data_IF_658279877538
#
_entry.id   IF_658279877538
#
_cell.length_a   1.000
_cell.length_b   1.000
_cell.length_c   1.000
_cell.angle_alpha   90.00
_cell.angle_beta   90.00
_cell.angle_gamma   90.00
#
_symmetry.space_group_name_H-M   'P 1'
#
loop_
_entity.id
_entity.type
_entity.pdbx_description
1 polymer ?
#
# COMPACT_ATOMS: atom_id res chain seq x y z
N UNK A 1 -8.60 1.76 -16.23
CA UNK A 1 -8.52 2.71 -15.49
C UNK A 1 -7.19 2.67 -14.42
N UNK A 2 -6.84 1.20 -14.03
CA UNK A 2 -5.18 0.84 -13.46
C UNK A 2 -3.68 0.92 -14.55
N UNK A 3 -4.44 0.54 -15.50
CA UNK A 3 -2.84 0.80 -17.06
C UNK A 3 -2.49 1.98 -17.21
N UNK A 4 -4.09 3.02 -16.72
CA UNK A 4 -3.36 4.36 -17.49
C UNK A 4 -2.82 4.87 -16.62
N UNK A 5 -2.20 4.54 -15.42
CA UNK A 5 -1.72 5.30 -14.15
C UNK A 5 -0.06 5.31 -15.16
N UNK A 6 0.78 6.18 -14.73
CA UNK A 6 2.21 7.24 -15.19
C UNK A 6 3.00 5.83 -14.67
N UNK A 7 3.92 5.54 -15.40
CA UNK A 7 5.19 4.54 -14.78
C UNK A 7 6.32 5.35 -15.20
N UNK A 8 7.57 4.80 -14.36
CA UNK A 8 8.60 5.87 -14.72
C UNK A 8 8.84 4.99 -15.75
N UNK A 9 9.74 5.99 -16.53
CA UNK A 9 10.53 5.34 -17.52
C UNK A 9 9.70 4.29 -18.65
N UNK A 10 8.57 4.02 -18.82
CA UNK A 10 7.64 3.06 -19.27
C UNK A 10 7.68 2.04 -18.70
N UNK A 11 8.55 1.73 -17.56
CA UNK A 11 8.65 0.35 -17.16
C UNK A 11 7.65 -0.70 -17.26
N UNK A 12 6.09 0.15 -16.30
CA UNK A 12 5.31 -0.36 -16.25
C UNK A 12 5.49 -1.32 -15.13
N UNK A 13 6.04 -1.52 -13.56
CA UNK A 13 6.79 -2.23 -12.85
C UNK A 13 5.78 -2.62 -11.77
N UNK A 14 4.74 -3.11 -12.34
CA UNK A 14 3.60 -3.97 -11.61
C UNK A 14 2.83 -4.65 -11.90
N UNK A 15 2.32 -5.69 -10.92
CA UNK A 15 1.71 -6.92 -11.39
C UNK A 15 0.39 -6.45 -10.16
N UNK A 16 -1.09 -7.09 -11.26
CA UNK A 16 -2.20 -7.13 -10.41
C UNK A 16 -2.13 -8.79 -10.40
N UNK A 17 -2.64 -9.69 -9.11
CA UNK A 17 -3.13 -10.72 -8.72
C UNK A 17 -4.07 -10.63 -8.23
N UNK A 18 -5.61 -11.01 -9.24
CA UNK A 18 -6.61 -10.64 -8.69
C UNK A 18 -7.07 -12.56 -7.85
N UNK A 19 -7.00 -12.63 -6.56
CA UNK A 19 -7.00 -13.79 -6.02
C UNK A 19 -8.69 -14.27 -5.97
N UNK A 20 -8.92 -15.19 -6.63
CA UNK A 20 -10.37 -15.68 -6.85
C UNK A 20 -10.55 -17.35 -6.18
N UNK A 21 -9.12 -17.79 -5.95
CA UNK A 21 -9.70 -19.24 -5.08
C UNK A 21 -9.94 -18.50 -3.46
N UNK A 22 -10.82 -19.32 -3.07
CA UNK A 22 -10.96 -19.37 -1.76
C UNK A 22 -10.28 -19.69 -0.70
N UNK A 23 -9.35 -20.87 -0.59
CA UNK A 23 -8.59 -20.86 -0.21
C UNK A 23 -7.37 -19.94 0.30
N UNK A 24 -6.81 -19.98 -1.08
CA UNK A 24 -5.47 -18.38 -1.30
C UNK A 24 -6.32 -17.41 -0.26
N UNK A 25 -7.62 -16.94 -0.09
CA UNK A 25 -8.32 -16.10 0.35
C UNK A 25 -8.05 -15.87 1.56
N UNK A 26 -8.36 -17.21 1.97
CA UNK A 26 -8.77 -17.53 3.46
C UNK A 26 -7.20 -17.43 4.47
N UNK A 27 -6.45 -17.89 3.26
CA UNK A 27 -4.85 -18.00 4.08
C UNK A 27 -4.16 -16.31 3.99
N UNK A 28 -4.77 -15.68 3.05
CA UNK A 28 -3.98 -13.92 2.96
C UNK A 28 -4.77 -13.57 4.10
N UNK A 29 -6.10 -13.86 4.17
CA UNK A 29 -6.70 -13.59 5.62
C UNK A 29 -6.37 -13.57 6.56
N UNK A 30 -5.81 -14.69 7.32
CA UNK A 30 -5.44 -15.30 8.28
C UNK A 30 -3.87 -14.47 8.09
N UNK A 31 -2.70 -14.26 7.01
CA UNK A 31 -1.78 -13.53 7.01
C UNK A 31 -1.71 -11.87 7.34
N UNK A 32 -2.85 -11.83 6.91
CA UNK A 32 -2.82 -10.32 7.24
C UNK A 32 -3.93 -9.71 8.35
N UNK A 33 -3.59 -10.00 9.55
CA UNK A 33 -3.93 -10.07 11.18
C UNK A 33 -5.50 -10.76 10.78
N UNK A 34 -6.02 -11.96 10.41
CA UNK A 34 -7.55 -12.08 9.86
C UNK A 34 -8.47 -10.91 9.81
N UNK A 35 -7.99 -10.12 8.85
CA UNK A 35 -8.82 -9.60 8.13
C UNK A 35 -10.34 -10.04 7.20
N UNK A 36 -10.83 -9.85 7.79
CA UNK A 36 -12.24 -10.85 7.25
C UNK A 36 -12.83 -10.04 5.74
N UNK A 37 -12.48 -9.02 5.68
CA UNK A 37 -12.57 -8.38 4.24
C UNK A 37 -11.94 -8.77 3.19
N UNK A 38 -10.68 -9.21 3.23
CA UNK A 38 -9.78 -10.24 2.49
C UNK A 38 -11.07 -11.46 2.14
N UNK A 39 -11.32 -12.22 2.58
CA UNK A 39 -12.53 -13.00 2.46
C UNK A 39 -13.28 -13.25 1.96
N UNK A 40 -14.55 -12.25 2.37
CA UNK A 40 -15.87 -11.82 2.51
C UNK A 40 -16.24 -10.35 0.87
N UNK A 41 -15.41 -9.70 0.68
CA UNK A 41 -14.88 -8.61 -0.31
C UNK A 41 -15.79 -9.61 -1.71
N UNK A 42 -16.10 -8.67 -2.48
CA UNK A 42 -16.63 -9.40 -4.09
C UNK A 42 -15.75 -9.42 -4.93
N UNK A 43 -14.16 -8.57 -5.13
CA UNK A 43 -13.04 -8.97 -5.35
C UNK A 43 -11.98 -8.87 -4.07
N UNK A 44 -11.06 -9.40 -4.31
CA UNK A 44 -9.55 -8.76 -3.64
C UNK A 44 -8.44 -8.84 -4.61
N UNK A 45 -8.05 -7.88 -4.95
CA UNK A 45 -6.59 -7.78 -5.69
C UNK A 45 -5.16 -7.41 -4.80
N UNK A 46 -3.83 -8.06 -5.28
CA UNK A 46 -3.04 -8.07 -4.67
C UNK A 46 -1.96 -7.36 -5.46
N UNK A 47 -1.57 -6.27 -5.26
CA UNK A 47 -0.53 -4.97 -5.99
C UNK A 47 0.65 -5.92 -5.54
N UNK A 48 1.43 -6.00 -6.41
CA UNK A 48 3.10 -6.18 -6.39
C UNK A 48 3.84 -5.44 -7.23
N UNK A 49 5.09 -4.95 -6.72
CA UNK A 49 6.01 -4.10 -7.39
C UNK A 49 7.13 -5.69 -8.22
N UNK A 50 7.22 -5.30 -9.13
CA UNK A 50 7.18 -6.12 -10.32
C UNK A 50 8.63 -5.65 -11.00
N UNK A 51 9.67 -6.01 -11.30
CA UNK A 51 11.02 -6.11 -11.76
C UNK A 51 11.14 -7.27 -12.74
N UNK A 52 10.81 -8.30 -12.05
CA UNK A 52 10.99 -9.83 -13.33
C UNK A 52 10.42 -9.22 -14.47
N UNK A 53 9.77 -8.88 -15.07
CA UNK A 53 8.67 -8.41 -16.20
C UNK A 53 9.74 -8.23 -16.98
N UNK A 54 10.76 -6.68 -16.30
CA UNK A 54 11.99 -6.07 -17.11
C UNK A 54 13.64 -6.87 -17.42
N UNK A 55 13.53 -7.56 -16.19
CA UNK A 55 14.59 -8.66 -16.24
C UNK A 55 14.63 -9.52 -17.32
N UNK A 56 13.50 -10.28 -17.62
CA UNK A 56 13.02 -10.84 -18.85
C UNK A 56 13.09 -10.53 -19.86
N UNK A 57 13.39 -9.36 -20.28
CA UNK A 57 13.26 -8.44 -21.25
C UNK A 57 15.02 -8.49 -21.82
N UNK A 58 16.08 -8.79 -20.44
CA UNK A 58 16.97 -8.85 -20.80
C UNK A 58 17.55 -9.97 -20.99
N UNK A 59 16.87 -11.26 -21.09
CA UNK A 59 16.99 -12.55 -21.59
C UNK A 59 16.81 -12.92 -22.87
N UNK A 60 15.65 -11.95 -23.52
CA UNK A 60 14.95 -11.58 -24.74
C UNK A 60 16.18 -11.36 -25.71
N UNK A 61 16.89 -10.43 -25.35
CA UNK A 61 17.76 -9.84 -25.78
C UNK A 61 19.56 -10.10 -26.09
N UNK A 62 19.90 -11.16 -24.80
CA UNK A 62 21.07 -11.80 -25.08
C UNK A 62 21.82 -10.97 -23.71
N UNK A 63 21.60 -10.17 -22.91
CA UNK A 63 21.94 -8.96 -22.12
C UNK A 63 21.79 -9.49 -20.63
N UNK A 64 22.43 -9.37 -19.73
CA UNK A 64 22.45 -9.74 -18.19
C UNK A 64 21.72 -8.37 -18.06
N UNK A 65 20.40 -9.30 -16.93
CA UNK A 65 19.87 -8.39 -15.81
C UNK A 65 21.00 -7.72 -14.92
N UNK A 66 21.00 -6.27 -14.45
CA UNK A 66 21.34 -5.67 -13.29
C UNK A 66 20.46 -5.51 -12.50
N UNK A 67 19.99 -6.06 -11.46
CA UNK A 67 18.74 -5.68 -10.61
C UNK A 67 19.31 -5.47 -8.78
N UNK A 68 18.83 -5.01 -8.26
CA UNK A 68 18.71 -5.15 -7.07
C UNK A 68 19.28 -3.27 -6.65
N UNK A 69 18.90 -2.83 -7.12
CA UNK A 69 19.59 -1.18 -7.24
C UNK A 69 17.60 -0.35 -6.05
N UNK A 70 18.14 0.44 -5.28
CA UNK A 70 17.51 1.13 -4.50
C UNK A 70 16.54 1.90 -5.65
N UNK A 71 16.87 2.20 -6.73
CA UNK A 71 15.80 3.11 -7.48
C UNK A 71 15.20 2.23 -8.19
N UNK A 72 15.39 0.89 -8.65
CA UNK A 72 14.32 -0.22 -8.63
C UNK A 72 13.50 -0.29 -7.91
N UNK A 73 13.58 -0.34 -6.46
CA UNK A 73 12.60 -0.35 -5.68
C UNK A 73 11.54 0.54 -5.47
N UNK A 74 12.04 1.81 -5.66
CA UNK A 74 11.38 3.05 -5.67
C UNK A 74 10.62 3.01 -6.83
N UNK A 75 11.03 2.49 -7.95
CA UNK A 75 9.97 2.65 -9.37
C UNK A 75 8.86 1.33 -8.90
N UNK A 76 9.58 0.63 -8.88
CA UNK A 76 8.54 -0.92 -8.83
C UNK A 76 7.47 -0.59 -7.27
N UNK A 77 7.63 0.08 -6.58
CA UNK A 77 6.87 0.49 -5.16
C UNK A 77 5.69 1.58 -5.83
N UNK A 78 6.68 2.56 -6.59
CA UNK A 78 5.73 3.67 -6.64
C UNK A 78 4.34 3.50 -8.00
N UNK A 79 4.93 2.70 -9.20
CA UNK A 79 3.93 2.37 -10.04
C UNK A 79 2.88 1.34 -9.37
N UNK A 80 3.03 0.43 -8.78
CA UNK A 80 2.03 -0.46 -8.16
C UNK A 80 1.21 0.37 -7.10
N UNK A 81 1.72 1.35 -6.63
CA UNK A 81 0.60 2.38 -5.85
C UNK A 81 -0.20 3.48 -6.53
N UNK A 82 0.49 3.85 -7.52
CA UNK A 82 -0.32 4.38 -9.13
C UNK A 82 -1.36 4.08 -9.51
N UNK A 83 -1.20 2.90 -10.02
CA UNK A 83 -1.87 1.64 -10.62
C UNK A 83 -3.22 1.73 -9.77
N UNK A 84 -2.74 1.08 -8.16
CA UNK A 84 -3.98 0.84 -7.40
C UNK A 84 -4.76 2.24 -7.20
N UNK A 85 -4.49 3.10 -7.06
CA UNK A 85 -5.27 4.52 -6.60
C UNK A 85 -5.46 4.80 -7.78
N UNK A 86 -5.42 4.59 -8.86
CA UNK A 86 -5.98 4.90 -10.96
C UNK A 86 -7.21 3.72 -10.34
N UNK A 87 -7.22 2.46 -9.68
CA UNK A 87 -8.31 1.57 -9.58
C UNK A 87 -9.38 1.99 -8.91
N UNK A 88 -9.00 2.71 -7.49
CA UNK A 88 -9.72 3.25 -6.61
C UNK A 88 -10.82 3.88 -6.86
N UNK A 89 -9.77 5.48 -7.27
CA UNK A 89 -10.62 6.35 -8.52
C UNK A 89 -12.18 5.98 -8.97
N UNK A 90 -11.66 5.04 -9.93
CA UNK A 90 -12.73 4.14 -10.86
C UNK A 90 -13.56 3.43 -10.32
N UNK A 91 -13.30 2.59 -9.09
CA UNK A 91 -14.35 1.88 -8.50
C UNK A 91 -15.58 2.62 -7.96
N UNK A 92 -14.58 3.43 -6.89
CA UNK A 92 -15.47 4.67 -6.19
C UNK A 92 -16.44 5.84 -7.13
N UNK A 93 -15.85 6.35 -8.49
CA UNK A 93 -16.63 7.22 -9.13
C UNK A 93 -17.86 5.89 -9.72
N UNK A 94 -17.80 4.35 -9.82
CA UNK A 94 -18.85 3.57 -10.22
C UNK A 94 -19.43 3.07 -8.99
N UNK A 95 -19.60 3.69 -8.02
CA UNK A 95 -20.38 3.40 -6.39
C UNK A 95 -19.93 2.32 -5.82
N UNK A 96 -18.09 1.86 -5.77
CA UNK A 96 -17.99 0.20 -5.60
C UNK A 96 -16.89 1.07 -3.94
N UNK A 97 -16.95 0.59 -3.03
CA UNK A 97 -16.60 0.59 -1.74
C UNK A 97 -15.26 0.08 -1.69
N UNK A 98 -13.71 0.45 -1.00
CA UNK A 98 -12.42 -0.26 -1.52
C UNK A 98 -12.28 -0.01 0.04
N UNK A 99 -11.35 -1.01 -0.09
CA UNK A 99 -10.35 -1.02 1.38
C UNK A 99 -8.98 -1.83 0.96
N UNK A 100 -7.57 -0.84 1.33
CA UNK A 100 -6.17 -1.07 1.06
C UNK A 100 -6.20 -2.43 2.36
N UNK A 101 -5.29 -3.21 2.35
CA UNK A 101 -5.07 -4.32 3.19
C UNK A 101 -3.53 -3.93 2.97
N UNK A 102 -3.12 -3.36 3.70
CA UNK A 102 -1.26 -3.40 4.39
C UNK A 102 -0.73 -4.22 4.82
N UNK A 103 -1.59 -5.03 6.20
CA UNK A 103 -1.56 -6.24 6.48
C UNK A 103 -1.06 -7.38 6.14
N UNK A 104 -0.50 -7.35 4.83
CA UNK A 104 -0.18 -8.19 4.27
C UNK A 104 1.57 -8.56 3.96
N UNK A 105 2.22 -7.25 4.37
CA UNK A 105 3.26 -7.27 4.89
C UNK A 105 4.17 -7.68 6.23
N UNK A 106 2.73 -8.30 6.77
CA UNK A 106 3.10 -8.68 8.20
C UNK A 106 4.03 -10.49 8.35
N UNK A 107 3.23 -10.81 7.14
CA UNK A 107 4.48 -11.74 6.49
C UNK A 107 3.91 -12.05 5.26
N UNK A 108 5.41 -11.33 4.66
CA UNK A 108 5.39 -10.98 2.95
C UNK A 108 6.07 -12.14 2.57
N UNK A 109 6.73 -12.61 3.17
CA UNK A 109 7.64 -14.24 2.74
C UNK A 109 6.16 -15.64 2.73
N UNK A 110 5.36 -15.59 3.43
CA UNK A 110 4.28 -16.25 3.26
C UNK A 110 3.14 -15.71 2.22
N UNK A 111 3.04 -15.00 2.31
CA UNK A 111 1.95 -13.78 0.84
C UNK A 111 2.88 -14.48 -0.44
N UNK A 112 4.14 -14.35 -0.60
CA UNK A 112 5.24 -14.33 -1.86
C UNK A 112 4.53 -16.04 -2.41
N UNK A 113 4.81 -16.49 -1.10
CA UNK A 113 4.50 -18.28 -1.62
C UNK A 113 3.06 -18.69 -1.88
N UNK A 114 1.97 -18.18 -1.23
CA UNK A 114 0.85 -18.49 -1.19
C UNK A 114 0.34 -17.89 -2.93
N UNK A 115 1.27 -16.73 -3.61
CA UNK A 115 0.71 -16.15 -4.51
C UNK A 115 1.66 -16.40 -5.57
N UNK A 116 2.34 -17.68 -5.19
CA UNK A 116 4.13 -17.94 -6.84
C UNK A 116 4.85 -16.74 -7.28
N UNK A 117 5.17 -16.07 -6.33
CA UNK A 117 5.87 -14.88 -6.75
C UNK A 117 7.01 -15.27 -7.24
N UNK A 118 7.42 -14.45 -8.05
CA UNK A 118 8.85 -14.78 -8.29
C UNK A 118 10.06 -14.01 -7.75
N UNK A 119 11.13 -14.55 -8.32
CA UNK A 119 12.67 -13.35 -8.00
C UNK A 119 12.45 -11.88 -8.59
N UNK A 120 12.77 -10.81 -8.12
CA UNK A 120 12.89 -9.45 -8.50
C UNK A 120 10.89 -9.16 -8.10
N UNK A 121 10.11 -9.89 -7.43
CA UNK A 121 8.74 -9.08 -7.48
C UNK A 121 8.06 -9.84 -5.74
N UNK A 122 7.36 -8.66 -4.99
CA UNK A 122 7.33 -8.56 -4.03
C UNK A 122 5.64 -7.85 -3.65
N UNK A 123 4.79 -8.19 -2.76
CA UNK A 123 3.45 -8.03 -2.71
C UNK A 123 3.43 -6.71 -1.58
N UNK A 124 3.03 -5.47 -2.17
CA UNK A 124 2.94 -4.05 -1.47
C UNK A 124 1.85 -4.19 -0.66
N UNK A 125 0.74 -4.52 -1.14
CA UNK A 125 -0.64 -4.43 -0.21
C UNK A 125 -1.72 -5.60 -1.42
N UNK A 126 -2.89 -5.27 -0.70
CA UNK A 126 -3.80 -5.82 -1.37
C UNK A 126 -5.08 -4.73 -1.51
N UNK A 127 -6.03 -5.07 -2.16
CA UNK A 127 -7.19 -4.31 -2.31
C UNK A 127 -8.32 -4.50 -2.06
N UNK A 128 -9.24 -4.46 -1.42
CA UNK A 128 -10.53 -5.65 -1.61
C UNK A 128 -11.55 -4.49 -1.99
N UNK A 129 -12.54 -4.78 -2.50
CA UNK A 129 -13.53 -4.02 -3.82
C UNK A 129 -14.59 -4.69 -3.74
N UNK A 130 -15.77 -4.14 -3.45
CA UNK A 130 -17.69 -4.52 -3.33
C UNK A 130 -18.22 -3.45 -3.98
N UNK A 131 -19.29 -3.88 -3.21
CA UNK A 131 -20.74 -2.79 -2.81
C UNK A 131 -20.31 -2.25 -1.58
N UNK A 132 -20.61 -1.11 -1.01
CA UNK A 132 -20.24 -0.78 0.46
C UNK A 132 -21.69 -1.24 1.20
N UNK A 133 -20.72 -1.87 2.35
CA UNK A 133 -22.43 -2.05 3.32
C UNK A 133 -22.13 -0.93 4.20
N UNK A 134 -21.30 0.01 4.28
CA UNK A 134 -21.09 1.18 5.27
C UNK A 134 -20.71 2.27 4.32
N UNK A 135 -21.35 2.95 5.48
CA UNK A 135 -21.42 5.02 4.65
C UNK A 135 -20.59 5.64 5.82
N UNK A 136 -19.08 5.57 5.60
CA UNK A 136 -18.42 5.88 7.01
C UNK A 136 -18.32 7.55 6.55
N UNK A 137 -18.26 8.72 7.59
CA UNK A 137 -17.95 9.46 7.08
C UNK A 137 -16.47 10.25 6.83
N UNK A 138 -16.26 11.42 5.98
CA UNK A 138 -14.94 11.24 5.62
C UNK A 138 -13.99 11.86 6.85
N UNK A 139 -12.84 10.73 6.75
CA UNK A 139 -11.72 11.21 7.93
C UNK A 139 -11.34 12.85 7.34
N UNK A 140 -11.20 13.26 8.31
CA UNK A 140 -10.52 14.66 8.05
C UNK A 140 -8.69 14.26 7.51
N UNK A 141 -8.25 15.22 6.70
CA UNK A 141 -6.57 15.08 6.54
C UNK A 141 -6.17 16.52 7.06
N UNK A 142 -5.02 16.24 7.01
CA UNK A 142 -4.16 17.58 7.62
C UNK A 142 -4.10 19.04 6.87
N UNK A 143 -4.56 19.61 6.83
CA UNK A 143 -4.77 20.99 6.40
C UNK A 143 -3.80 21.32 5.46
N UNK A 144 -3.96 21.88 4.40
CA UNK A 144 -3.21 22.31 3.41
C UNK A 144 -2.40 22.64 3.11
N UNK A 145 -2.22 23.43 4.21
CA UNK A 145 -0.91 24.57 4.07
C UNK A 145 0.03 23.59 4.82
N UNK A 146 0.01 22.72 5.63
CA UNK A 146 0.97 21.64 6.35
C UNK A 146 1.29 20.76 5.07
N UNK A 147 0.71 20.24 3.50
CA UNK A 147 1.30 19.48 2.95
C UNK A 147 1.68 20.18 1.90
N UNK A 148 0.97 21.06 1.44
CA UNK A 148 1.64 21.85 -0.08
C UNK A 148 2.89 23.22 0.97
N UNK A 149 3.24 23.07 0.10
CA UNK A 149 4.39 23.94 0.47
C UNK A 149 5.35 24.35 -0.75
N UNK A 150 5.62 25.97 -1.06
CA UNK A 150 5.86 26.71 -1.67
C UNK A 150 7.30 26.76 -2.20
N UNK A 151 7.97 26.46 -3.17
CA UNK A 151 9.46 26.56 -3.84
C UNK A 151 10.40 25.81 -2.99
N UNK A 152 10.09 25.36 -1.74
CA UNK A 152 10.68 24.75 -0.54
C UNK A 152 9.95 24.06 0.52
N UNK A 153 10.98 23.49 1.01
CA UNK A 153 10.51 23.06 2.51
C UNK A 153 9.81 23.11 3.66
N UNK A 154 10.54 25.08 3.41
CA UNK A 154 10.43 25.42 4.50
C UNK A 154 11.33 25.12 5.72
N UNK A 155 10.49 26.01 6.94
CA UNK A 155 10.95 25.79 8.22
C UNK A 155 10.87 24.69 9.32
N UNK A 156 9.61 23.81 8.25
CA UNK A 156 9.20 22.37 8.96
C UNK A 156 8.06 22.70 9.48
N UNK A 157 7.48 21.57 10.37
CA UNK A 157 6.50 22.02 11.16
C UNK A 157 5.87 22.22 12.90
N UNK A 158 5.60 23.26 13.35
CA UNK A 158 6.06 23.32 14.99
C UNK A 158 4.70 22.62 15.45
N UNK A 159 4.67 22.44 16.52
CA UNK A 159 3.74 21.63 17.31
C UNK A 159 2.87 22.46 17.17
N UNK A 160 2.53 23.82 17.49
CA UNK A 160 1.21 24.52 17.21
C UNK A 160 0.48 24.20 16.00
N UNK A 161 0.66 24.14 14.78
CA UNK A 161 0.49 23.49 13.33
C UNK A 161 -0.72 22.69 13.38
N UNK A 162 -0.61 21.59 15.03
CA UNK A 162 -1.09 20.18 14.68
C UNK A 162 -2.05 20.40 15.55
N UNK A 163 -2.58 21.47 16.86
CA UNK A 163 -3.31 21.35 17.77
C UNK A 163 -4.94 21.33 16.95
N UNK A 164 -5.44 21.84 16.09
CA UNK A 164 -7.02 22.16 15.46
C UNK A 164 -7.37 20.95 14.96
N UNK A 165 -6.07 20.39 13.95
CA UNK A 165 -6.14 18.84 13.07
C UNK A 165 -6.14 17.87 14.73
N UNK A 166 -5.75 17.75 15.72
CA UNK A 166 -5.43 17.00 16.92
C UNK A 166 -6.71 17.00 17.32
N UNK A 167 -7.52 18.29 17.84
CA UNK A 167 -8.92 18.38 18.31
C UNK A 167 -9.88 17.42 17.12
N UNK A 168 -9.79 17.85 16.08
CA UNK A 168 -10.35 17.86 14.18
C UNK A 168 -11.16 15.90 14.77
N UNK A 169 -9.68 15.67 14.60
CA UNK A 169 -9.54 14.09 15.06
C UNK A 169 -10.10 13.18 16.04
N UNK A 170 -9.58 14.22 17.30
CA UNK A 170 -10.48 13.32 19.01
C UNK A 170 -11.96 13.38 18.70
N UNK A 171 -12.49 14.60 17.91
CA UNK A 171 -13.69 14.99 17.67
C UNK A 171 -14.21 13.65 16.80
N UNK A 172 -14.16 13.62 15.69
CA UNK A 172 -13.99 12.51 14.29
C UNK A 172 -14.43 10.89 14.77
N UNK A 173 -13.18 10.74 15.97
CA UNK A 173 -13.42 8.90 16.77
C UNK A 173 -14.07 9.08 17.68
N UNK A 174 -14.58 10.22 18.32
CA UNK A 174 -15.74 10.37 19.41
C UNK A 174 -16.70 10.12 19.07
N UNK A 175 -17.35 10.28 17.55
CA UNK A 175 -18.35 10.22 17.14
C UNK A 175 -18.77 8.99 16.24
N UNK A 176 -17.49 8.54 15.81
CA UNK A 176 -17.82 7.28 15.16
C UNK A 176 -18.73 6.03 15.70
N UNK A 177 -19.40 5.27 15.39
CA UNK A 177 -19.86 3.98 15.95
C UNK A 177 -19.69 2.79 15.62
N UNK A 178 -17.91 2.71 15.48
CA UNK A 178 -17.07 2.17 15.23
C UNK A 178 -15.40 1.84 15.39
N UNK A 179 -14.49 1.43 15.88
CA UNK A 179 -13.40 1.90 16.13
C UNK A 179 -13.11 3.02 16.81
N UNK A 180 -13.57 3.44 17.75
CA UNK A 180 -13.39 4.41 18.62
C UNK A 180 -11.93 4.70 19.17
N UNK A 181 -11.35 5.72 18.97
CA UNK A 181 -10.38 6.17 19.76
C UNK A 181 -10.08 7.87 20.35
N UNK A 182 -9.02 7.78 21.49
CA UNK A 182 -9.32 9.13 22.08
C UNK A 182 -7.67 9.48 21.90
N UNK A 183 -7.18 9.40 21.35
CA UNK A 183 -5.91 9.59 20.54
C UNK A 183 -6.04 10.51 19.46
N UNK A 184 -5.15 11.86 19.64
CA UNK A 184 -5.33 12.53 18.40
C UNK A 184 -3.85 12.17 17.25
N UNK A 185 -3.80 12.85 16.37
CA UNK A 185 -3.20 12.46 15.19
C UNK A 185 -1.88 11.99 15.60
N UNK A 186 -1.22 13.52 15.84
CA UNK A 186 -0.13 13.44 16.97
C UNK A 186 0.18 12.88 17.96
N UNK A 187 -0.35 12.00 18.92
CA UNK A 187 -0.11 10.94 19.33
C UNK A 187 -0.17 9.78 18.57
N UNK A 188 -0.42 9.43 18.01
CA UNK A 188 -0.73 7.90 17.29
C UNK A 188 0.64 8.14 16.27
N UNK A 189 1.12 8.96 15.88
CA UNK A 189 2.49 9.25 14.83
C UNK A 189 3.47 9.11 15.93
N UNK A 190 3.83 9.77 17.13
CA UNK A 190 4.67 9.91 18.26
C UNK A 190 4.64 8.17 18.96
N UNK A 191 3.80 7.49 18.92
CA UNK A 191 3.35 5.93 19.17
C UNK A 191 4.16 5.12 18.47
N UNK A 192 3.71 5.52 17.10
CA UNK A 192 4.15 4.51 15.75
C UNK A 192 5.35 4.57 15.72
N UNK A 193 6.44 5.85 15.44
CA UNK A 193 7.44 5.72 15.25
C UNK A 193 8.56 5.89 16.36
N UNK A 194 7.79 5.60 17.64
CA UNK A 194 8.50 5.44 18.71
C UNK A 194 9.04 3.77 18.73
N UNK A 195 8.16 2.79 17.60
CA UNK A 195 8.74 1.48 17.79
C UNK A 195 8.40 1.14 16.49
N UNK A 196 9.42 0.21 16.13
CA UNK A 196 10.01 -0.16 14.96
C UNK A 196 9.09 -1.20 14.11
N UNK A 197 8.52 -1.22 13.49
CA UNK A 197 7.71 -1.88 12.72
C UNK A 197 7.85 -2.59 11.64
N UNK A 198 7.62 -3.82 11.34
CA UNK A 198 8.07 -5.09 10.59
C UNK A 198 9.49 -4.96 10.12
N UNK A 199 10.10 -5.22 10.94
CA UNK A 199 11.90 -5.16 11.14
C UNK A 199 12.35 -6.45 10.13
N UNK A 200 11.79 -7.57 9.98
CA UNK A 200 11.60 -8.67 8.98
C UNK A 200 11.86 -7.86 7.05
N UNK A 201 11.31 -6.66 7.04
CA UNK A 201 10.90 -6.54 5.89
C UNK A 201 12.18 -5.95 4.65
N UNK A 202 13.37 -5.51 5.75
CA UNK A 202 14.08 -5.31 4.48
C UNK A 202 15.24 -6.71 4.24
N UNK A 203 15.21 -7.61 5.08
CA UNK A 203 16.00 -9.16 5.00
C UNK A 203 15.04 -10.04 3.91
N UNK A 204 13.52 -9.85 3.85
CA UNK A 204 12.75 -10.29 2.98
C UNK A 204 13.11 -9.39 1.31
N UNK A 205 12.95 -7.86 1.33
CA UNK A 205 13.52 -7.33 0.01
C UNK A 205 14.44 -7.81 -0.45
N UNK A 206 15.70 -8.07 0.18
CA UNK A 206 17.10 -8.70 -0.30
C UNK A 206 16.54 -10.34 -0.97
N UNK A 207 16.22 -10.85 0.23
CA UNK A 207 15.58 -12.06 -0.22
C UNK A 207 14.97 -12.01 -1.52
N UNK A 208 14.33 -11.41 -1.96
CA UNK A 208 13.50 -11.01 -3.22
C UNK A 208 14.39 -10.24 -4.28
N UNK A 209 15.59 -9.77 -4.35
CA UNK A 209 16.02 -9.62 -5.21
C UNK A 209 16.20 -7.74 -4.93
N UNK A 210 15.52 -7.08 -4.22
CA UNK A 210 15.79 -5.63 -4.22
C UNK A 210 16.48 -5.06 -2.89
N UNK A 211 16.95 -4.10 -2.91
CA UNK A 211 18.02 -3.26 -1.64
C UNK A 211 18.95 -4.50 -1.79
N UNK A 212 19.74 -4.70 -2.69
CA UNK A 212 21.38 -5.53 -2.45
C UNK A 212 22.03 -4.43 -2.90
N UNK A 213 21.56 -3.54 -3.72
CA UNK A 213 23.09 -2.14 -4.11
C UNK A 213 22.40 -0.56 -3.51
#
# INVERSE_FOLDING_TARGET
AGQAAASSNFFQAATIIRVTDLQKRSKLASLANNQAYVETAAEFLVFCADMNRAASCCDLHGSEANTGFTEQFIIATVDAALVAQNIVVASESAGLGVCYIGALRNNPAEVSMVLDLPHDTYPVFGLCLGWPDQNPEVKPRLPINIVLRENSYGNGVDGTNFSDYDEAIRGYYATRSSNQKSMSWSEQMSGMLSKESRPHMLDFLKTKGFLRK
#
